data_IF_552166939092
#
_entry.id   IF_552166939092
#
_cell.length_a   1.000
_cell.length_b   1.000
_cell.length_c   1.000
_cell.angle_alpha   90.00
_cell.angle_beta   90.00
_cell.angle_gamma   90.00
#
_symmetry.space_group_name_H-M   'P 1'
#
loop_
_entity.id
_entity.type
_entity.pdbx_description
1 polymer ?
#
# COMPACT_ATOMS: atom_id res chain seq x y z
N UNK A 1 -3.54 10.72 20.65
CA UNK A 1 -2.78 11.06 19.58
C UNK A 1 -2.90 10.66 18.29
N UNK A 2 -2.68 11.41 16.98
CA UNK A 2 -3.20 10.49 16.14
C UNK A 2 -1.61 10.05 15.47
N UNK A 3 -1.43 9.00 14.48
CA UNK A 3 0.08 8.35 14.40
C UNK A 3 0.36 9.26 12.79
N UNK A 4 1.41 10.46 12.90
CA UNK A 4 1.83 10.60 11.46
C UNK A 4 2.31 9.63 10.32
N UNK A 5 1.84 9.65 9.48
CA UNK A 5 2.09 8.26 8.49
C UNK A 5 3.04 9.15 6.61
N UNK A 6 3.48 8.73 6.01
CA UNK A 6 3.41 8.93 4.62
C UNK A 6 3.17 7.47 4.14
N UNK A 7 2.26 8.00 3.12
CA UNK A 7 2.34 6.64 2.41
C UNK A 7 2.76 6.58 1.00
N UNK A 8 3.62 5.88 0.31
CA UNK A 8 4.26 5.51 -0.87
C UNK A 8 3.82 4.09 -1.23
N UNK A 9 3.10 4.56 -3.11
CA UNK A 9 1.85 3.84 -3.57
C UNK A 9 1.99 4.09 -4.86
N UNK A 10 1.46 2.99 -5.25
CA UNK A 10 0.95 2.90 -7.29
C UNK A 10 -0.46 2.79 -7.29
N UNK A 11 -0.96 3.84 -6.80
CA UNK A 11 -2.73 4.18 -7.04
C UNK A 11 -3.25 2.94 -7.66
N UNK A 12 -3.53 1.30 -7.26
CA UNK A 12 -4.20 0.73 -8.02
C UNK A 12 -5.57 0.31 -7.30
N UNK A 13 -6.53 -0.53 -7.29
CA UNK A 13 -7.70 -0.48 -7.09
C UNK A 13 -7.82 -0.32 -5.56
N UNK A 14 -7.23 -1.89 -5.14
CA UNK A 14 -6.42 -1.94 -3.30
C UNK A 14 -6.02 -0.77 -2.96
N UNK A 15 -5.21 0.34 -3.53
CA UNK A 15 -4.03 1.54 -3.08
C UNK A 15 -5.14 2.36 -2.84
N UNK A 16 -6.43 2.75 -3.77
CA UNK A 16 -7.16 3.14 -3.69
C UNK A 16 -8.10 3.26 -2.00
N UNK A 17 -8.13 2.21 -1.91
CA UNK A 17 -9.63 1.54 -0.69
C UNK A 17 -8.25 2.07 0.55
N UNK A 18 -7.01 1.61 0.29
CA UNK A 18 -6.24 1.69 1.62
C UNK A 18 -5.89 3.41 1.93
N UNK A 19 -5.93 3.87 0.33
CA UNK A 19 -5.33 5.58 0.73
C UNK A 19 -7.05 6.39 1.35
N UNK A 20 -7.77 5.91 0.86
CA UNK A 20 -9.27 6.13 1.53
C UNK A 20 -9.65 6.07 2.81
N UNK A 21 -9.12 5.03 3.12
CA UNK A 21 -9.05 4.05 4.62
C UNK A 21 -7.91 4.88 5.53
N UNK A 22 -7.13 5.99 5.17
CA UNK A 22 -6.16 6.39 5.92
C UNK A 22 -6.34 7.83 6.23
N UNK A 23 -6.88 8.65 4.84
CA UNK A 23 -7.30 10.03 5.12
C UNK A 23 -9.15 10.30 5.31
N UNK A 24 -9.60 9.19 5.75
CA UNK A 24 -10.68 9.66 6.65
C UNK A 24 -11.11 8.80 8.11
N UNK A 25 -9.49 7.90 8.57
CA UNK A 25 -9.81 8.10 10.05
C UNK A 25 -8.89 8.78 10.86
N UNK A 26 -9.78 8.57 11.95
CA UNK A 26 -9.30 9.89 12.78
C UNK A 26 -8.14 9.72 13.28
N UNK A 27 -7.41 8.04 13.99
CA UNK A 27 -6.14 8.05 14.44
C UNK A 27 -5.29 8.17 13.32
N UNK A 28 -5.15 8.83 12.08
CA UNK A 28 -4.29 8.57 10.95
C UNK A 28 -4.05 10.17 11.11
N UNK A 29 -2.74 10.71 10.85
CA UNK A 29 -2.23 12.28 10.13
C UNK A 29 -1.26 12.06 9.27
N UNK A 30 -2.52 11.88 7.60
CA UNK A 30 -1.39 11.67 6.37
C UNK A 30 -0.51 12.65 5.94
N UNK A 31 0.44 12.87 6.22
CA UNK A 31 1.28 14.11 6.17
C UNK A 31 1.68 14.26 4.44
N UNK A 32 2.19 13.26 3.65
CA UNK A 32 2.21 13.03 2.84
C UNK A 32 1.80 11.64 2.01
N UNK A 33 1.09 11.96 0.85
CA UNK A 33 1.17 10.75 -0.26
C UNK A 33 2.35 10.90 -1.43
N UNK A 34 3.20 10.21 -1.63
CA UNK A 34 4.20 9.91 -2.62
C UNK A 34 3.72 8.73 -3.51
N UNK A 35 3.72 9.10 -5.04
CA UNK A 35 3.90 7.73 -6.19
C UNK A 35 4.97 7.39 -6.67
N UNK A 36 4.08 6.10 -6.91
CA UNK A 36 5.96 5.19 -7.92
C UNK A 36 5.24 4.25 -9.27
N UNK A 37 5.74 4.50 -10.10
CA UNK A 37 5.13 3.27 -11.12
C UNK A 37 5.56 1.95 -10.81
N UNK A 38 4.29 1.11 -10.85
CA UNK A 38 4.13 0.31 -10.26
C UNK A 38 2.72 -0.71 -10.88
N UNK A 39 1.46 -0.82 -10.69
CA UNK A 39 0.49 -1.46 -10.90
C UNK A 39 0.83 -0.84 -12.59
N UNK A 40 0.36 0.72 -12.55
CA UNK A 40 0.67 1.17 -13.94
C UNK A 40 1.72 2.18 -14.19
N UNK A 41 2.04 2.83 -14.71
CA UNK A 41 2.86 4.01 -15.24
C UNK A 41 2.96 5.46 -14.80
N UNK A 42 3.63 5.59 -13.80
CA UNK A 42 3.72 6.87 -12.83
C UNK A 42 2.77 8.01 -13.41
N UNK A 43 2.56 8.44 -14.54
CA UNK A 43 1.68 9.26 -14.48
C UNK A 43 -0.11 8.77 -14.41
N UNK A 44 -0.18 7.82 -14.72
CA UNK A 44 -1.39 7.55 -14.11
C UNK A 44 -1.36 7.30 -12.62
N UNK A 45 -0.40 6.69 -11.81
CA UNK A 45 -0.34 6.49 -10.29
C UNK A 45 -0.33 7.65 -9.81
N UNK A 46 0.25 8.71 -10.25
CA UNK A 46 0.49 10.00 -9.77
C UNK A 46 -1.11 10.89 -9.88
N UNK A 47 -1.52 10.76 -11.39
CA UNK A 47 -2.67 11.07 -10.90
C UNK A 47 -4.17 10.62 -10.50
N UNK A 48 -4.38 8.93 -10.10
CA UNK A 48 -4.80 8.63 -9.14
C UNK A 48 -4.78 8.55 -7.76
N UNK A 49 -3.37 9.28 -7.53
CA UNK A 49 -3.07 9.76 -6.05
C UNK A 49 -3.90 11.07 -5.87
N UNK A 50 -3.61 11.99 -6.43
CA UNK A 50 -4.08 13.14 -6.66
C UNK A 50 -5.69 12.99 -6.61
N UNK A 51 -6.78 12.37 -7.45
CA UNK A 51 -7.85 12.44 -7.91
C UNK A 51 -8.34 11.76 -6.68
N UNK A 52 -7.79 11.09 -5.98
CA UNK A 52 -8.50 10.43 -4.34
C UNK A 52 -8.22 11.07 -3.04
N UNK A 53 -7.36 11.91 -3.31
CA UNK A 53 -7.25 13.08 -2.40
C UNK A 53 -8.37 14.38 -2.53
N UNK A 54 -8.41 14.95 -4.06
CA UNK A 54 -9.26 15.76 -4.45
C UNK A 54 -10.94 15.04 -3.99
N UNK A 55 -10.97 13.86 -4.53
CA UNK A 55 -12.59 13.40 -3.90
C UNK A 55 -12.80 13.58 -2.76
N UNK A 56 -11.85 13.49 -1.80
CA UNK A 56 -12.27 13.46 -0.05
C UNK A 56 -11.60 14.93 0.26
N UNK A 57 -11.81 15.80 -0.71
CA UNK A 57 -11.20 17.20 -0.36
C UNK A 57 -10.47 17.47 0.86
N UNK A 58 -9.55 16.75 0.73
CA UNK A 58 -7.84 16.55 1.57
C UNK A 58 -7.44 17.40 1.55
N UNK A 59 -6.34 18.23 2.35
CA UNK A 59 -4.95 19.16 2.09
C UNK A 59 -3.92 18.36 1.91
N UNK A 60 -4.15 17.26 1.80
CA UNK A 60 -2.76 16.61 1.62
C UNK A 60 -1.83 15.92 0.66
N UNK A 61 -0.53 16.74 0.75
CA UNK A 61 0.04 16.90 -0.39
C UNK A 61 0.61 15.64 -1.19
N UNK A 62 1.26 15.88 -2.51
CA UNK A 62 1.38 14.56 -3.10
C UNK A 62 2.41 14.89 -3.89
N UNK A 63 3.37 13.87 -4.07
CA UNK A 63 4.60 14.11 -4.81
C UNK A 63 5.07 13.33 -5.60
N UNK A 64 5.23 13.22 -7.12
CA UNK A 64 5.47 12.31 -7.95
C UNK A 64 6.75 11.52 -7.53
N UNK A 65 6.99 10.44 -7.57
CA UNK A 65 8.14 9.36 -7.35
C UNK A 65 8.93 8.99 -8.74
N UNK A 66 9.31 7.93 -9.18
CA UNK A 66 10.03 7.45 -10.13
C UNK A 66 9.05 6.43 -10.56
N UNK A 67 9.77 6.61 -12.14
CA UNK A 67 8.48 5.52 -12.80
C UNK A 67 9.37 4.19 -12.77
N UNK A 68 10.45 3.95 -12.23
CA UNK A 68 11.25 2.85 -12.96
C UNK A 68 11.95 2.28 -11.83
N UNK A 69 12.03 0.23 -11.59
CA UNK A 69 12.79 0.45 -10.45
C UNK A 69 14.26 0.34 -10.99
N UNK A 70 15.15 0.27 -9.70
CA UNK A 70 16.62 0.81 -10.23
C UNK A 70 17.18 0.02 -11.11
N UNK A 71 17.11 -1.28 -10.82
CA UNK A 71 18.16 -2.04 -12.12
C UNK A 71 17.04 -2.68 -13.13
N UNK A 72 15.58 -2.89 -12.86
CA UNK A 72 15.06 -3.50 -13.56
C UNK A 72 13.89 -2.43 -14.83
N UNK A 73 13.75 -3.33 -15.80
CA UNK A 73 12.36 -2.53 -16.29
C UNK A 73 11.39 -2.44 -15.63
N UNK A 74 10.53 -1.62 -15.68
CA UNK A 74 9.42 -1.72 -15.39
C UNK A 74 7.83 -2.77 -15.58
N UNK A 75 7.79 -3.45 -14.69
CA UNK A 75 6.89 -4.16 -14.67
C UNK A 75 5.29 -3.59 -14.67
N UNK A 76 4.66 -4.22 -15.12
CA UNK A 76 3.28 -3.88 -14.83
C UNK A 76 2.03 -4.57 -14.81
N UNK A 77 1.13 -4.51 -13.77
CA UNK A 77 -0.16 -5.05 -13.24
C UNK A 77 -1.52 -4.59 -14.07
N UNK A 78 -1.46 -3.93 -14.96
CA UNK A 78 -2.62 -3.55 -15.99
C UNK A 78 -3.48 -4.00 -16.28
N UNK A 79 -3.42 -5.98 -16.35
CA UNK A 79 -4.13 -7.03 -16.27
C UNK A 79 -5.13 -7.21 -15.10
N UNK A 80 -4.66 -6.48 -13.96
CA UNK A 80 -5.04 -6.71 -12.91
C UNK A 80 -5.84 -5.63 -12.74
N UNK A 81 -5.20 -4.09 -12.93
CA UNK A 81 -6.19 -3.34 -11.96
C UNK A 81 -6.80 -2.14 -13.56
N UNK A 82 -6.50 -3.30 -14.53
CA UNK A 82 -7.15 -1.91 -15.79
C UNK A 82 -6.07 -1.35 -16.06
N UNK A 83 -6.43 -0.47 -17.26
CA UNK A 83 -5.25 0.40 -18.20
C UNK A 83 -4.62 1.89 -17.26
N UNK A 84 -5.56 2.51 -16.82
CA UNK A 84 -5.47 3.19 -15.61
C UNK A 84 -5.19 3.15 -14.62
N UNK A 85 -5.29 1.84 -14.16
CA UNK A 85 -4.82 1.36 -12.83
C UNK A 85 -6.18 1.33 -11.77
N UNK A 86 -7.05 2.24 -11.87
CA UNK A 86 -8.34 1.86 -11.01
C UNK A 86 -9.64 1.39 -12.25
N UNK A 87 -9.49 0.39 -12.75
CA UNK A 87 -10.41 -0.29 -13.16
C UNK A 87 -11.05 0.52 -14.12
N UNK A 88 -10.55 1.64 -15.54
CA UNK A 88 -11.10 2.36 -16.10
C UNK A 88 -12.21 3.29 -15.12
N UNK A 89 -11.98 3.59 -14.13
CA UNK A 89 -13.17 4.42 -13.35
C UNK A 89 -12.24 5.92 -13.71
N UNK A 90 -13.68 6.75 -13.90
CA UNK A 90 -12.93 8.49 -14.16
C UNK A 90 -13.37 9.04 -12.93
N UNK A 91 -11.88 10.07 -12.29
CA UNK A 91 -12.98 10.54 -11.08
C UNK A 91 -13.35 12.22 -11.74
N UNK A 92 -14.39 12.57 -11.21
CA UNK A 92 -15.00 14.09 -11.69
C UNK A 92 -14.56 15.23 -10.92
N UNK A 93 -13.13 15.56 -10.39
CA UNK A 93 -12.31 16.24 -9.76
C UNK A 93 -11.76 17.06 -10.60
N UNK A 94 -12.55 18.70 -10.20
CA UNK A 94 -11.63 19.92 -10.93
C UNK A 94 -10.60 20.54 -10.52
N UNK A 95 -10.45 19.98 -9.23
CA UNK A 95 -8.79 20.66 -8.22
C UNK A 95 -7.79 19.58 -8.71
N UNK A 96 -7.00 20.29 -9.08
CA UNK A 96 -5.23 19.54 -9.11
C UNK A 96 -4.86 20.00 -7.54
N UNK A 97 -5.17 19.91 -6.29
CA UNK A 97 -4.60 21.16 -5.80
C UNK A 97 -3.42 21.27 -5.03
N UNK A 98 -2.61 19.79 -4.68
CA UNK A 98 -1.88 19.70 -3.48
C UNK A 98 -0.24 19.03 -4.17
N UNK A 99 -0.22 18.75 -5.97
CA UNK A 99 1.09 18.19 -5.90
C UNK A 99 2.28 18.68 -6.10
N UNK A 100 3.65 18.59 -5.27
CA UNK A 100 5.01 19.19 -4.72
C UNK A 100 5.43 19.23 -6.13
N UNK A 101 6.38 20.45 -6.58
CA UNK A 101 7.55 20.14 -7.19
C UNK A 101 8.34 19.44 -6.86
N UNK A 102 8.55 19.17 -5.20
CA UNK A 102 9.51 18.44 -5.42
C UNK A 102 9.41 16.77 -5.75
N UNK A 103 10.09 16.25 -6.02
CA UNK A 103 10.37 14.73 -6.12
C UNK A 103 9.58 13.72 -5.08
N UNK A 104 9.60 12.70 -4.76
CA UNK A 104 8.95 11.91 -3.62
C UNK A 104 10.03 11.53 -2.64
N UNK A 105 11.20 11.59 -2.99
CA UNK A 105 12.36 11.29 -1.92
C UNK A 105 12.83 12.57 -1.46
N UNK A 106 12.36 13.73 -2.21
CA UNK A 106 12.84 15.13 -1.39
C UNK A 106 11.84 15.39 -0.85
N UNK A 107 10.83 15.55 -1.17
CA UNK A 107 9.36 15.98 -0.14
C UNK A 107 9.40 14.34 1.09
N UNK A 108 9.24 13.38 0.62
CA UNK A 108 9.51 12.48 2.00
C UNK A 108 10.76 12.94 2.94
N UNK A 109 12.18 13.34 2.61
CA UNK A 109 13.05 13.79 3.68
C UNK A 109 12.78 15.32 4.18
N UNK A 110 12.14 16.14 3.44
CA UNK A 110 11.46 17.16 4.25
C UNK A 110 10.39 17.07 4.66
N UNK A 111 9.37 16.14 4.71
CA UNK A 111 8.47 15.82 5.93
C UNK A 111 8.56 15.05 7.05
N UNK A 112 9.88 14.43 6.74
CA UNK A 112 10.50 13.44 7.56
C UNK A 112 11.04 14.25 8.51
N UNK A 113 12.22 14.92 8.46
CA UNK A 113 13.04 15.98 9.16
C UNK A 113 13.02 17.31 9.64
N UNK A 114 11.80 17.54 9.06
CA UNK A 114 10.89 18.55 9.84
C UNK A 114 9.66 18.64 10.65
N UNK A 115 9.14 17.18 11.08
CA UNK A 115 8.37 16.49 11.66
C UNK A 115 9.10 16.54 13.61
N UNK A 116 7.83 16.71 14.15
CA UNK A 116 8.22 16.96 15.81
C UNK A 116 8.15 15.71 16.31
N UNK A 117 7.21 14.44 15.60
CA UNK A 117 7.22 13.11 15.93
C UNK A 117 8.01 12.52 15.39
N UNK A 118 8.42 10.85 15.33
CA UNK A 118 8.78 9.97 14.54
C UNK A 118 7.59 9.41 13.81
N UNK A 119 8.04 9.58 12.24
CA UNK A 119 6.98 8.99 11.06
C UNK A 119 6.69 7.55 10.53
N UNK A 120 5.42 7.05 10.72
CA UNK A 120 5.81 5.53 10.14
C UNK A 120 5.57 5.77 8.32
N UNK A 121 6.54 5.36 7.98
CA UNK A 121 6.22 4.81 6.46
C UNK A 121 5.46 3.76 5.55
N UNK A 122 4.67 3.78 5.36
CA UNK A 122 3.59 3.18 4.68
C UNK A 122 3.92 2.62 3.24
N UNK A 123 4.80 2.13 2.46
CA UNK A 123 4.84 1.72 1.41
C UNK A 123 3.88 0.26 0.92
N UNK A 124 3.13 0.84 0.40
CA UNK A 124 2.19 -0.23 -0.44
C UNK A 124 2.33 -0.52 -2.00
N UNK A 125 3.08 0.10 -2.15
CA UNK A 125 3.65 -0.14 -3.89
C UNK A 125 5.41 -0.64 -3.90
N UNK A 126 6.20 -0.42 -5.10
CA UNK A 126 7.61 -1.33 -4.77
C UNK A 126 8.54 -0.16 -4.33
N UNK A 127 9.41 -0.63 -3.41
CA UNK A 127 10.10 -0.09 -2.36
C UNK A 127 11.39 0.71 -3.21
N UNK A 128 11.03 1.22 -4.52
CA UNK A 128 12.05 2.03 -4.75
C UNK A 128 12.73 3.50 -4.46
N UNK A 129 10.96 3.71 -4.40
CA UNK A 129 11.04 5.04 -3.81
C UNK A 129 12.03 5.61 -1.87
N UNK A 130 11.61 4.48 -0.68
CA UNK A 130 11.99 4.33 0.06
C UNK A 130 13.52 4.23 -0.10
N UNK A 131 13.87 2.97 -0.79
CA UNK A 131 15.05 2.98 -1.37
C UNK A 131 16.33 3.98 -1.39
N UNK A 132 15.60 5.06 -2.04
CA UNK A 132 16.37 5.85 -2.66
C UNK A 132 16.24 6.87 -1.54
N UNK A 133 15.45 7.03 -0.78
CA UNK A 133 15.35 7.95 0.24
C UNK A 133 16.49 7.50 1.64
N UNK A 134 16.34 6.20 1.87
CA UNK A 134 17.68 5.49 2.99
C UNK A 134 19.00 6.01 2.29
N UNK A 135 19.17 5.61 1.06
CA UNK A 135 20.56 5.58 0.19
C UNK A 135 21.20 7.40 -0.12
N UNK A 136 20.48 7.90 0.06
CA UNK A 136 20.52 9.15 -0.36
C UNK A 136 20.34 10.02 1.07
N UNK A 137 19.71 10.04 1.84
CA UNK A 137 19.32 10.67 3.14
C UNK A 137 19.10 9.48 4.09
N UNK A 138 20.18 8.96 4.98
CA UNK A 138 20.56 7.98 5.71
C UNK A 138 20.05 8.67 7.38
N UNK A 139 20.33 10.00 7.44
CA UNK A 139 19.97 10.55 8.50
C UNK A 139 18.44 10.64 8.73
N UNK A 140 17.19 10.26 7.64
CA UNK A 140 16.33 10.39 8.12
C UNK A 140 15.62 8.95 8.90
N UNK A 141 16.31 7.96 9.22
CA UNK A 141 16.14 7.13 9.44
C UNK A 141 15.93 6.91 11.18
N UNK A 142 16.89 8.13 11.84
CA UNK A 142 16.37 8.53 13.05
C UNK A 142 15.25 8.83 13.47
N UNK A 143 14.52 9.22 12.39
CA UNK A 143 13.07 10.00 12.56
C UNK A 143 12.14 9.12 11.85
N UNK A 144 12.09 7.69 11.23
CA UNK A 144 10.87 6.71 11.24
C UNK A 144 11.28 6.12 12.31
N UNK A 145 10.00 5.95 12.56
CA UNK A 145 9.32 5.18 13.75
C UNK A 145 9.34 3.63 13.13
N UNK A 146 8.86 3.27 12.04
CA UNK A 146 8.93 1.93 11.71
C UNK A 146 8.09 2.25 9.99
N UNK A 147 8.28 0.89 9.72
CA UNK A 147 7.38 0.79 8.24
C UNK A 147 6.90 -0.15 8.35
N UNK A 148 5.27 -0.13 7.83
CA UNK A 148 4.58 -1.50 7.76
C UNK A 148 4.32 -1.07 6.17
N UNK A 149 4.63 -2.18 5.48
CA UNK A 149 4.89 -2.64 4.11
C UNK A 149 3.53 -3.62 3.60
N UNK A 150 2.72 -3.24 2.66
CA UNK A 150 2.56 -4.41 1.36
C UNK A 150 2.90 -4.79 0.61
N UNK A 151 4.29 -5.96 0.85
CA UNK A 151 5.08 -7.06 -0.09
C UNK A 151 5.11 -8.12 0.37
N UNK A 152 6.08 -8.95 -0.34
CA UNK A 152 6.70 -10.37 -0.32
C UNK A 152 5.61 -11.28 0.33
N UNK A 153 5.98 -12.47 0.81
CA UNK A 153 5.41 -13.86 1.24
C UNK A 153 6.55 -14.39 1.69
N UNK A 154 6.10 -14.89 2.87
CA UNK A 154 6.74 -16.07 3.42
C UNK A 154 6.73 -17.68 2.43
N UNK A 155 5.53 -17.89 1.85
CA UNK A 155 5.46 -18.78 0.91
C UNK A 155 4.72 -18.69 -0.01
N UNK A 156 5.57 -19.02 -1.00
CA UNK A 156 5.06 -18.49 -2.34
C UNK A 156 4.76 -17.32 -3.15
N UNK A 157 4.55 -16.41 -4.05
CA UNK A 157 4.32 -15.56 -5.05
C UNK A 157 3.00 -15.32 -5.51
N UNK A 158 2.64 -14.31 -6.31
CA UNK A 158 1.87 -14.32 -7.00
C UNK A 158 2.23 -13.65 -8.46
N UNK A 159 3.72 -13.01 -8.51
CA UNK A 159 4.04 -12.41 -10.13
C UNK A 159 5.04 -13.30 -10.32
N UNK A 160 5.62 -14.24 -9.37
CA UNK A 160 6.35 -15.78 -9.97
C UNK A 160 5.41 -16.95 -8.76
N UNK A 161 6.44 -17.83 -9.04
CA UNK A 161 5.82 -18.46 -8.16
C UNK A 161 6.24 -18.78 -6.56
N UNK A 162 6.84 -17.61 -6.25
CA UNK A 162 8.27 -17.42 -5.35
C UNK A 162 8.31 -16.15 -4.68
N UNK A 163 7.55 -15.11 -5.59
CA UNK A 163 7.67 -13.72 -5.60
C UNK A 163 6.56 -12.43 -5.82
N UNK A 164 6.40 -12.27 -4.43
CA UNK A 164 5.19 -11.00 -4.93
C UNK A 164 5.46 -9.97 -5.44
N UNK A 165 4.69 -9.29 -5.86
CA UNK A 165 4.55 -8.47 -7.05
C UNK A 165 5.40 -7.41 -6.73
N UNK A 166 4.73 -6.54 -5.37
CA UNK A 166 5.81 -5.50 -4.96
C UNK A 166 7.33 -5.60 -4.76
N UNK A 167 7.92 -6.31 -4.33
CA UNK A 167 9.11 -7.06 -4.29
C UNK A 167 9.81 -7.23 -5.33
N UNK A 168 8.96 -8.19 -6.61
CA UNK A 168 9.50 -8.65 -7.39
C UNK A 168 9.83 -7.12 -8.53
N UNK A 169 9.11 -6.73 -8.24
CA UNK A 169 9.04 -4.95 -9.11
C UNK A 169 10.68 -4.71 -9.25
N UNK A 170 10.66 -4.08 -7.95
CA UNK A 170 12.41 -3.86 -7.69
C UNK A 170 13.21 -4.50 -6.53
N UNK A 171 13.45 -6.03 -6.89
CA UNK A 171 14.00 -6.85 -5.67
C UNK A 171 15.69 -6.12 -5.16
N UNK A 172 15.92 -5.27 -5.41
CA UNK A 172 17.18 -4.45 -4.92
C UNK A 172 16.75 -3.17 -4.20
N UNK A 173 15.80 -2.52 -4.68
CA UNK A 173 15.35 -1.40 -3.29
C UNK A 173 14.63 -2.22 -2.49
N UNK A 174 14.06 -3.37 -2.24
CA UNK A 174 13.95 -4.17 -1.41
C UNK A 174 14.67 -4.76 -0.23
N UNK A 175 15.87 -4.99 -1.01
CA UNK A 175 16.96 -5.91 -0.59
C UNK A 175 17.74 -4.53 0.08
N UNK A 176 17.37 -3.60 -0.20
CA UNK A 176 18.36 -1.72 0.43
C UNK A 176 17.25 -1.85 1.79
N UNK A 177 15.86 -1.86 1.65
CA UNK A 177 15.22 -1.53 2.65
C UNK A 177 14.99 -2.45 4.03
N UNK A 178 15.09 -3.57 3.63
CA UNK A 178 14.63 -4.71 4.66
C UNK A 178 16.07 -5.26 5.18
N UNK A 179 17.18 -4.34 4.79
CA UNK A 179 18.86 -4.18 5.45
C UNK A 179 19.02 -2.83 6.09
N UNK A 180 18.20 -2.11 6.25
CA UNK A 180 17.69 -0.98 7.48
C UNK A 180 17.63 -1.17 8.72
N UNK A 181 18.32 -0.82 9.70
CA UNK A 181 18.29 -0.53 11.09
C UNK A 181 16.98 -0.30 11.62
N UNK A 182 15.70 -0.79 11.22
CA UNK A 182 14.24 0.07 11.58
C UNK A 182 13.61 -1.48 11.99
N UNK A 183 12.52 -0.77 12.58
CA UNK A 183 10.94 -1.68 12.72
C UNK A 183 10.50 -2.29 11.63
N UNK A 184 10.20 -3.55 11.07
CA UNK A 184 9.28 -3.19 9.66
C UNK A 184 8.03 -4.01 9.99
N UNK A 185 7.02 -4.07 9.50
CA UNK A 185 6.03 -4.91 9.50
C UNK A 185 5.91 -5.65 8.54
N UNK A 186 5.72 -6.68 7.84
CA UNK A 186 5.43 -7.30 6.41
C UNK A 186 3.99 -7.70 6.47
N UNK A 187 2.87 -7.25 5.73
CA UNK A 187 1.92 -7.35 5.14
C UNK A 187 1.84 -8.18 4.33
N UNK A 188 2.61 -9.06 3.70
CA UNK A 188 2.96 -10.40 2.53
C UNK A 188 1.66 -11.11 2.26
N UNK A 189 1.66 -11.91 1.51
CA UNK A 189 0.79 -12.58 0.45
C UNK A 189 0.10 -13.70 1.59
N UNK A 190 1.11 -14.22 2.83
CA UNK A 190 0.59 -15.27 3.61
C UNK A 190 -0.65 -14.57 4.63
N UNK A 191 -0.68 -13.08 4.98
CA UNK A 191 -1.66 -12.46 5.22
C UNK A 191 -2.70 -11.83 4.50
N UNK A 192 -2.80 -11.18 3.48
CA UNK A 192 -2.89 -10.83 2.28
C UNK A 192 -4.49 -11.32 1.75
N UNK A 193 -3.94 -12.66 1.19
CA UNK A 193 -4.90 -13.52 0.99
C UNK A 193 -5.67 -14.11 1.88
N UNK A 194 -5.63 -13.56 3.25
CA UNK A 194 -7.18 -13.95 4.29
C UNK A 194 -8.28 -12.58 3.88
N UNK A 195 -7.59 -11.75 3.79
CA UNK A 195 -8.24 -10.26 3.79
C UNK A 195 -9.31 -10.05 2.75
N UNK A 196 -9.73 -10.78 2.43
CA UNK A 196 -10.93 -10.67 1.50
C UNK A 196 -12.34 -10.59 1.84
N UNK A 197 -12.84 -9.45 1.25
CA UNK A 197 -14.05 -9.26 0.84
C UNK A 197 -15.16 -10.67 0.22
N UNK A 198 -16.18 -10.41 0.27
CA UNK A 198 -17.11 -11.27 -1.12
C UNK A 198 -18.30 -10.83 -1.20
N UNK A 199 -19.20 -11.20 -2.14
CA UNK A 199 -20.28 -10.84 -3.21
C UNK A 199 -21.11 -10.21 -2.12
N UNK A 200 -21.57 -10.62 -0.79
CA UNK A 200 -22.56 -10.21 -0.07
C UNK A 200 -22.25 -8.61 0.31
N UNK A 201 -20.73 -8.76 0.96
CA UNK A 201 -19.99 -7.16 1.40
C UNK A 201 -20.42 -6.27 -0.40
N UNK A 202 -20.26 -6.71 -1.20
CA UNK A 202 -19.94 -6.28 -2.63
C UNK A 202 -21.58 -5.36 -2.55
N UNK A 203 -22.29 -6.07 -2.29
CA UNK A 203 -23.84 -5.72 -2.42
C UNK A 203 -24.17 -4.35 -1.68
N UNK A 204 -23.60 -5.08 -0.32
CA UNK A 204 -23.93 -4.25 0.56
C UNK A 204 -22.85 -2.83 0.27
N UNK A 205 -21.85 -2.74 -0.29
CA UNK A 205 -21.08 -1.29 -0.48
C UNK A 205 -21.90 -0.47 -1.40
N UNK A 206 -22.66 -1.35 -2.53
CA UNK A 206 -22.93 -0.68 -3.36
C UNK A 206 -24.31 0.03 -3.03
N UNK A 207 -25.14 0.01 -1.93
CA UNK A 207 -25.70 1.15 -1.44
C UNK A 207 -25.51 2.24 -0.56
N UNK A 208 -23.96 2.40 -0.41
CA UNK A 208 -23.38 3.14 0.55
C UNK A 208 -22.72 4.39 -0.30
N UNK A 209 -23.89 4.82 -0.70
CA UNK A 209 -23.38 6.14 -1.96
C UNK A 209 -22.60 6.46 -2.42
N UNK A 210 -21.75 7.40 -2.73
CA UNK A 210 -21.41 7.03 -3.94
C UNK A 210 -19.74 6.81 -3.90
N UNK A 211 -19.15 6.79 -2.44
CA UNK A 211 -18.01 5.93 -2.05
C UNK A 211 -18.06 4.53 -2.56
N UNK A 212 -19.34 4.05 -1.92
CA UNK A 212 -19.85 2.55 -2.10
C UNK A 212 -19.74 2.66 -3.55
N UNK A 213 -20.46 3.27 -4.57
CA UNK A 213 -20.69 2.76 -5.59
C UNK A 213 -19.17 2.89 -6.42
N UNK A 214 -18.36 3.99 -5.84
CA UNK A 214 -17.24 4.08 -6.99
C UNK A 214 -15.90 2.44 -6.46
N UNK A 215 -16.23 2.22 -5.41
CA UNK A 215 -15.21 0.84 -4.77
C UNK A 215 -15.95 -0.16 -5.71
N UNK A 216 -17.56 0.11 -6.18
CA UNK A 216 -17.60 -1.77 -6.53
C UNK A 216 -17.66 -1.47 -7.83
N UNK A 217 -17.50 -0.37 -8.60
CA UNK A 217 -17.05 -0.54 -9.97
C UNK A 217 -15.64 -0.77 -10.09
N UNK A 218 -15.07 -0.27 -9.30
CA UNK A 218 -13.38 -0.77 -9.61
C UNK A 218 -12.98 -1.70 -9.29
N UNK A 219 -14.18 -2.66 -8.03
CA UNK A 219 -13.80 -4.15 -8.06
C UNK A 219 -14.27 -5.21 -9.03
N UNK A 220 -15.53 -4.70 -9.75
CA UNK A 220 -15.85 -5.30 -11.26
C UNK A 220 -15.02 -5.93 -12.12
N UNK A 221 -13.76 -4.66 -12.33
CA UNK A 221 -12.93 -4.62 -12.86
C UNK A 221 -11.68 -5.44 -12.81
N UNK A 222 -11.54 -5.24 -11.30
CA UNK A 222 -10.58 -5.77 -10.26
C UNK A 222 -10.02 -7.77 -10.33
N UNK A 223 -9.37 -7.69 -11.34
CA UNK A 223 -8.99 -9.53 -11.36
C UNK A 223 -7.80 -9.68 -10.89
N UNK A 224 -7.89 -10.08 -9.45
CA UNK A 224 -6.28 -10.54 -8.98
C UNK A 224 -7.11 -11.87 -9.26
N UNK A 225 -6.11 -13.07 -9.61
CA UNK A 225 -6.18 -14.38 -10.11
C UNK A 225 -6.05 -15.65 -8.76
N UNK A 226 -5.39 -14.67 -7.70
CA UNK A 226 -5.27 -15.35 -6.77
C UNK A 226 -6.66 -15.52 -5.50
N UNK A 227 -7.73 -14.58 -5.84
CA UNK A 227 -8.76 -14.77 -5.13
C UNK A 227 -9.31 -15.73 -4.69
N UNK A 228 -9.16 -16.77 -5.20
CA UNK A 228 -9.47 -18.32 -4.82
C UNK A 228 -10.39 -18.51 -5.28
N UNK A 229 -11.14 -17.46 -6.08
CA UNK A 229 -12.54 -17.98 -6.74
C UNK A 229 -13.68 -16.77 -7.28
N UNK A 230 -14.61 -17.18 -7.81
CA UNK A 230 -15.73 -15.98 -8.16
C UNK A 230 -16.15 -15.35 -7.41
N UNK A 231 -16.58 -13.71 -7.25
CA UNK A 231 -17.00 -13.28 -6.92
C UNK A 231 -16.16 -12.98 -5.25
N UNK A 232 -14.83 -13.32 -5.20
CA UNK A 232 -14.11 -12.52 -3.66
C UNK A 232 -13.09 -11.87 -4.29
N UNK A 233 -12.95 -10.72 -3.80
CA UNK A 233 -11.95 -9.52 -3.75
C UNK A 233 -10.75 -9.74 -2.53
N UNK A 234 -9.52 -9.95 -2.85
CA UNK A 234 -8.43 -9.51 -1.97
C UNK A 234 -8.15 -7.99 -2.06
N UNK A 235 -7.84 -7.31 -0.86
CA UNK A 235 -7.68 -5.85 -0.47
C UNK A 235 -6.37 -5.68 0.00
N UNK A 236 -5.32 -6.06 -0.97
CA UNK A 236 -3.84 -6.31 -0.17
C UNK A 236 -3.42 -5.46 0.53
N UNK A 237 -3.63 -4.33 0.36
CA UNK A 237 -3.09 -3.04 0.76
C UNK A 237 -3.99 -2.15 1.73
N UNK A 238 -5.03 -2.33 2.22
CA UNK A 238 -5.42 -1.85 3.47
C UNK A 238 -5.39 -2.65 4.72
N UNK A 239 -4.35 -4.27 4.44
CA UNK A 239 -3.95 -4.45 5.44
C UNK A 239 -2.69 -4.02 6.25
N UNK A 240 -2.31 -3.09 5.66
CA UNK A 240 -1.19 -2.30 6.12
C UNK A 240 -2.08 -1.03 6.99
N UNK A 241 -3.07 -0.73 6.76
CA UNK A 241 -3.62 0.84 6.95
C UNK A 241 -4.58 -0.12 8.41
N UNK A 242 -5.08 -0.83 8.21
CA UNK A 242 -5.80 -1.45 9.19
C UNK A 242 -4.60 -2.06 10.72
N UNK A 243 -3.68 -2.70 9.98
CA UNK A 243 -2.73 -3.29 10.73
C UNK A 243 -2.16 -2.56 11.85
N UNK A 244 -2.29 -0.71 11.34
CA UNK A 244 -2.29 0.29 12.89
C UNK A 244 -3.98 0.64 13.07
N UNK A 245 -4.70 0.33 12.88
CA UNK A 245 -6.24 0.79 13.45
C UNK A 245 -6.57 -0.55 14.08
N UNK A 246 -5.93 -1.53 13.73
CA UNK A 246 -6.79 -2.53 14.40
C UNK A 246 -5.78 -3.79 14.51
N UNK A 247 -4.87 -3.40 15.16
CA UNK A 247 -3.28 -4.85 15.34
C UNK A 247 -4.12 -6.01 16.00
N UNK A 248 -5.53 -5.93 16.42
CA UNK A 248 -5.92 -7.40 17.50
C UNK A 248 -6.63 -8.35 16.23
N UNK A 249 -6.41 -7.60 15.06
CA UNK A 249 -7.14 -8.64 14.02
C UNK A 249 -6.12 -9.22 13.18
N UNK A 250 -4.43 -8.91 13.95
CA UNK A 250 -3.73 -9.97 13.24
C UNK A 250 -2.82 -10.66 13.69
N UNK A 251 -2.21 -12.17 13.37
CA UNK A 251 -0.97 -12.19 14.23
C UNK A 251 0.43 -12.00 13.69
N UNK A 252 1.33 -11.76 13.85
CA UNK A 252 2.99 -11.76 13.80
C UNK A 252 3.48 -12.27 14.10
N UNK A 253 4.62 -13.13 13.56
CA UNK A 253 6.04 -14.13 14.02
C UNK A 253 6.87 -12.90 13.20
N UNK A 254 7.73 -13.04 13.97
CA UNK A 254 9.27 -12.62 14.03
C UNK A 254 10.06 -13.58 12.95
N UNK A 255 10.83 -12.30 12.46
CA UNK A 255 11.50 -13.50 11.18
C UNK A 255 12.91 -12.42 10.68
N UNK A 256 13.97 -13.37 10.58
CA UNK A 256 14.92 -12.18 9.78
C UNK A 256 14.55 -12.67 7.97
N UNK A 257 14.49 -11.92 7.16
CA UNK A 257 14.12 -11.37 5.67
C UNK A 257 15.18 -11.12 4.66
N UNK A 258 16.01 -11.67 3.88
CA UNK A 258 16.54 -11.52 2.88
C UNK A 258 15.93 -11.84 1.37
N UNK A 259 16.37 -10.50 0.51
CA UNK A 259 15.48 -10.60 -0.53
C UNK A 259 16.70 -10.95 -1.63
N UNK A 260 15.84 -12.27 -2.32
CA UNK A 260 17.08 -12.40 -3.75
C UNK A 260 16.78 -11.41 -5.04
N UNK A 261 17.84 -11.05 -5.47
CA UNK A 261 17.87 -9.92 -6.10
C UNK A 261 18.03 -10.60 -7.92
N UNK A 262 18.49 -11.95 -7.89
CA UNK A 262 18.83 -12.03 -9.19
C UNK A 262 18.52 -13.52 -9.04
N UNK A 263 18.30 -14.25 -10.40
CA UNK A 263 18.06 -15.63 -10.71
C UNK A 263 16.83 -15.99 -11.06
N UNK A 264 16.75 -17.44 -10.72
CA UNK A 264 15.12 -18.15 -10.45
C UNK A 264 14.38 -17.42 -9.29
N UNK A 265 14.89 -17.19 -8.62
CA UNK A 265 14.42 -16.93 -7.32
C UNK A 265 14.25 -15.69 -6.87
N UNK A 266 14.29 -14.37 -8.11
CA UNK A 266 14.43 -13.19 -8.25
C UNK A 266 12.96 -12.45 -7.46
N UNK A 267 12.83 -11.62 -6.68
CA UNK A 267 12.08 -11.25 -5.99
C UNK A 267 11.72 -11.97 -4.72
N UNK A 268 12.13 -13.14 -4.57
CA UNK A 268 11.22 -13.98 -3.26
C UNK A 268 11.87 -13.50 -2.00
N UNK A 269 11.24 -13.66 -0.96
CA UNK A 269 11.62 -12.66 0.13
C UNK A 269 11.52 -14.14 1.02
N UNK A 270 12.87 -14.43 0.86
CA UNK A 270 13.25 -15.98 2.34
C UNK A 270 12.76 -15.32 3.62
N UNK A 271 12.51 -15.90 4.04
CA UNK A 271 12.11 -15.57 5.63
C UNK A 271 12.17 -16.98 6.43
N UNK A 272 13.38 -16.05 6.74
CA UNK A 272 13.64 -17.22 8.59
C UNK A 272 12.65 -16.98 9.67
N UNK A 273 12.05 -17.82 10.06
CA UNK A 273 11.40 -17.22 11.34
C UNK A 273 12.33 -17.52 12.57
N UNK A 274 12.23 -16.50 13.33
CA UNK A 274 13.49 -15.87 14.34
C UNK A 274 12.64 -15.12 15.38
N UNK A 275 12.96 -15.88 16.90
CA UNK A 275 12.57 -14.49 17.84
C UNK A 275 13.36 -13.33 18.55
N UNK A 276 14.32 -13.80 17.99
CA UNK A 276 15.51 -12.29 17.58
C UNK A 276 14.81 -11.76 16.34
N UNK A 277 14.40 -12.03 15.38
CA UNK A 277 13.83 -11.50 14.01
C UNK A 277 13.88 -9.90 14.18
N UNK A 278 14.27 -9.23 12.77
CA UNK A 278 14.08 -7.69 13.34
C UNK A 278 12.75 -7.68 12.39
N UNK A 279 11.85 -8.48 11.83
CA UNK A 279 10.95 -7.97 10.77
C UNK A 279 9.37 -8.63 11.64
N UNK A 280 8.43 -8.23 11.89
CA UNK A 280 7.52 -8.73 12.47
C UNK A 280 6.48 -9.17 11.04
N UNK A 281 6.66 -10.14 10.62
CA UNK A 281 5.17 -10.84 9.56
C UNK A 281 4.56 -11.14 9.71
N UNK A 282 3.21 -10.43 9.38
CA UNK A 282 1.99 -11.21 9.33
C UNK A 282 1.68 -12.31 8.91
N UNK A 283 1.22 -13.04 10.03
CA UNK A 283 0.89 -14.50 9.28
C UNK A 283 -0.36 -14.94 9.24
N UNK A 284 -1.47 -14.19 9.69
CA UNK A 284 -2.74 -14.70 9.71
C UNK A 284 -3.71 -13.23 10.16
N UNK A 285 -4.33 -13.33 9.73
CA UNK A 285 -5.94 -12.23 9.98
C UNK A 285 -7.33 -13.06 10.14
N UNK A 286 -7.97 -12.21 11.18
CA UNK A 286 -9.19 -11.96 11.70
C UNK A 286 -10.06 -11.64 9.91
N UNK A 287 -10.22 -12.43 9.18
CA UNK A 287 -11.47 -12.09 8.14
C UNK A 287 -12.52 -11.30 8.34
N UNK A 288 -13.24 -12.39 9.44
CA UNK A 288 -14.72 -12.04 9.83
C UNK A 288 -14.65 -10.02 10.53
N UNK A 289 -13.64 -10.44 11.16
CA UNK A 289 -13.50 -9.11 11.70
C UNK A 289 -12.56 -7.71 10.79
N UNK A 290 -12.17 -8.19 10.14
CA UNK A 290 -11.45 -7.53 8.94
C UNK A 290 -12.72 -6.89 7.93
N UNK A 291 -13.41 -7.66 7.38
CA UNK A 291 -14.53 -7.30 6.76
C UNK A 291 -15.55 -6.62 7.28
N UNK A 292 -16.09 -6.53 8.67
CA UNK A 292 -17.12 -5.84 9.16
C UNK A 292 -16.28 -4.42 9.51
N UNK A 293 -14.79 -4.34 10.03
CA UNK A 293 -14.33 -3.09 9.68
C UNK A 293 -14.24 -2.33 8.59
N UNK A 294 -13.87 -3.05 7.52
CA UNK A 294 -13.78 -2.65 6.26
C UNK A 294 -15.53 -2.17 5.68
N UNK A 295 -16.35 -2.56 5.82
CA UNK A 295 -17.94 -2.49 5.60
C UNK A 295 -18.37 -1.03 6.44
N UNK A 296 -17.63 -0.78 7.81
CA UNK A 296 -18.15 -0.01 8.99
C UNK A 296 -17.38 1.54 8.53
N UNK A 297 -15.81 1.33 7.94
CA UNK A 297 -15.46 2.30 7.33
C UNK A 297 -16.16 2.88 6.58
N UNK A 298 -16.88 1.72 5.45
CA UNK A 298 -17.27 2.58 3.81
C UNK A 298 -18.75 3.49 4.17
N UNK A 299 -19.49 2.67 5.86
CA UNK A 299 -20.67 3.74 6.29
C UNK A 299 -20.49 4.37 6.91
N UNK A 300 -18.89 4.86 6.97
CA UNK A 300 -19.00 6.14 8.21
C UNK A 300 -18.66 7.41 7.39
N UNK A 301 -17.43 6.92 5.90
CA UNK A 301 -18.16 7.90 4.81
C UNK A 301 -19.41 7.73 4.34
N UNK A 302 -20.03 7.09 3.94
CA UNK A 302 -21.51 7.32 3.58
C UNK A 302 -22.36 8.12 4.71
N UNK A 303 -22.20 8.57 6.03
CA UNK A 303 -22.45 9.44 6.59
C UNK A 303 -22.12 10.63 6.51
N UNK A 304 -20.55 11.12 6.45
CA UNK A 304 -20.20 11.58 6.58
C UNK A 304 -20.28 12.85 5.02
N UNK A 305 -20.76 12.02 3.86
CA UNK A 305 -20.05 12.95 2.73
C UNK A 305 -21.50 12.37 1.79
N UNK A 306 -22.43 11.65 2.34
CA UNK A 306 -23.21 10.69 1.52
C UNK A 306 -24.83 11.71 1.68
#
# INVERSE_FOLDING_TARGET
MTTPIIIDTDPGIDDIIAISAALNSPELDVRLITSIGGNVGIEHTTRNAIDIVDYFKKEVPVAKGVNKPLLNALSTAEYVHGHNGIGNYEFNTSQRSNILEDNAVIAMRNVIMRSDEPITLIPIGPLTNISLLFSLFPETIENVEKIVLMGGAAVGGNATPVAEFNIFADPHAAHIVFNQDLPIVMCGLDVTRETMINQDDVERLAQLGDFGKMITTMLDVYNDSNSGGANKHIIHDLSTIFYLLYPEIYETKKANISVITEGQAEGCTYTEFNEDGLVDVCIHADNEKFRSYFVDFVEDIYKEFG
#
